data_IF_042790010589
#
_entry.id   IF_042790010589
#
_cell.length_a   1.000
_cell.length_b   1.000
_cell.length_c   1.000
_cell.angle_alpha   90.00
_cell.angle_beta   90.00
_cell.angle_gamma   90.00
#
_symmetry.space_group_name_H-M   'P 1'
#
loop_
_entity.id
_entity.type
_entity.pdbx_description
1 polymer ?
#
# COMPACT_ATOMS: atom_id res chain seq x y z
N UNK A 1 -2.27 55.60 3.34
CA UNK A 1 -0.04 55.46 2.94
C UNK A 1 -0.51 53.72 3.91
N UNK A 2 -0.48 52.40 3.44
CA UNK A 2 -0.40 51.91 4.49
C UNK A 2 1.04 51.28 4.94
N UNK A 3 1.49 51.24 5.98
CA UNK A 3 3.13 50.45 6.12
C UNK A 3 3.28 49.52 5.75
N UNK A 4 4.34 49.62 5.10
CA UNK A 4 4.79 48.03 4.81
C UNK A 4 5.57 46.96 5.78
N UNK A 5 4.43 46.37 6.22
CA UNK A 5 4.91 44.95 6.94
C UNK A 5 6.54 44.67 6.65
N UNK A 6 7.41 44.92 7.74
CA UNK A 6 8.89 44.09 7.04
C UNK A 6 8.60 42.76 7.13
N UNK A 7 8.43 41.70 5.77
CA UNK A 7 8.53 40.30 6.46
C UNK A 7 9.80 39.94 6.40
N UNK A 8 10.11 39.10 7.50
CA UNK A 8 10.85 38.94 8.41
C UNK A 8 11.60 37.60 7.07
N UNK A 9 12.63 37.83 6.81
CA UNK A 9 13.52 36.42 6.29
C UNK A 9 13.27 35.32 6.31
N UNK A 10 12.77 34.57 5.84
CA UNK A 10 12.46 32.99 5.60
C UNK A 10 13.49 32.57 5.52
N UNK A 11 14.99 33.09 5.96
CA UNK A 11 16.29 32.81 5.53
C UNK A 11 16.89 32.38 6.88
N UNK A 12 16.93 31.08 7.49
CA UNK A 12 17.28 30.53 8.04
C UNK A 12 16.80 29.90 9.25
N UNK A 13 15.30 29.60 9.49
CA UNK A 13 14.99 28.81 10.49
C UNK A 13 15.44 27.28 10.21
N UNK A 14 16.32 27.04 11.51
CA UNK A 14 16.68 25.41 11.52
C UNK A 14 15.88 24.79 11.00
N UNK A 15 16.32 23.46 10.42
CA UNK A 15 15.26 22.56 10.05
C UNK A 15 15.42 21.50 11.67
N UNK A 16 14.25 21.27 11.79
CA UNK A 16 13.80 20.60 12.53
C UNK A 16 13.93 18.96 12.15
N UNK A 17 14.62 17.95 12.49
CA UNK A 17 14.55 16.44 12.11
C UNK A 17 14.05 16.16 13.26
N UNK A 18 12.56 15.62 13.04
CA UNK A 18 12.19 14.65 13.87
C UNK A 18 13.27 13.12 14.34
N UNK A 19 12.87 12.68 15.24
CA UNK A 19 13.87 11.50 15.52
C UNK A 19 13.09 10.25 15.13
N UNK A 20 14.31 9.41 14.72
CA UNK A 20 13.62 7.91 13.92
C UNK A 20 12.22 7.05 15.32
N UNK A 21 12.38 7.42 16.60
CA UNK A 21 11.69 6.65 17.68
C UNK A 21 10.23 7.59 17.29
N UNK A 22 10.17 8.75 17.33
CA UNK A 22 8.93 9.57 16.58
C UNK A 22 8.72 9.39 15.76
N UNK A 23 9.10 9.38 14.60
CA UNK A 23 8.50 8.80 13.22
C UNK A 23 7.85 7.08 13.31
N UNK A 24 8.43 6.25 14.38
CA UNK A 24 7.90 5.11 14.41
C UNK A 24 6.50 5.08 15.40
N UNK A 25 6.47 6.45 16.38
CA UNK A 25 5.71 6.45 16.98
C UNK A 25 4.22 6.99 16.45
N UNK A 26 4.69 7.86 15.65
CA UNK A 26 3.37 8.26 14.51
C UNK A 26 2.66 7.25 13.53
N UNK A 27 3.82 6.51 12.78
CA UNK A 27 3.59 5.44 12.17
C UNK A 27 2.36 4.46 12.78
N UNK A 28 3.09 4.03 14.08
CA UNK A 28 2.34 3.04 15.14
C UNK A 28 0.80 3.90 15.50
N UNK A 29 0.55 4.89 15.98
CA UNK A 29 -0.61 5.77 15.91
C UNK A 29 -1.69 5.82 14.71
N UNK A 30 -0.88 6.09 13.90
CA UNK A 30 -1.97 6.08 12.30
C UNK A 30 -2.91 4.68 11.79
N UNK A 31 -1.62 3.75 12.51
CA UNK A 31 -1.99 2.35 12.01
C UNK A 31 -3.17 1.99 13.28
N UNK A 32 -3.05 2.14 14.36
CA UNK A 32 -3.77 1.57 15.22
C UNK A 32 -5.29 2.26 15.58
N UNK A 33 -5.06 4.11 14.74
CA UNK A 33 -6.51 4.41 14.25
C UNK A 33 -6.82 3.84 13.50
N UNK A 34 -6.06 3.78 12.12
CA UNK A 34 -6.79 2.73 11.15
C UNK A 34 -7.43 1.20 11.46
N UNK A 35 -7.03 0.77 11.92
CA UNK A 35 -7.56 -0.62 12.65
C UNK A 35 -8.67 -0.48 13.45
N UNK A 36 -8.86 0.45 14.23
CA UNK A 36 -10.08 0.95 14.95
C UNK A 36 -11.36 1.54 14.37
N UNK A 37 -10.56 2.40 13.43
CA UNK A 37 -11.83 2.71 12.16
C UNK A 37 -12.11 1.80 11.49
N UNK A 38 -11.03 0.51 11.07
CA UNK A 38 -12.30 -0.42 10.12
C UNK A 38 -12.83 -1.44 11.06
N UNK A 39 -12.98 -1.51 12.44
CA UNK A 39 -13.21 -2.47 13.50
C UNK A 39 -14.98 -1.88 14.07
N UNK A 40 -14.39 -0.64 13.71
CA UNK A 40 -16.04 0.31 14.59
C UNK A 40 -17.03 0.10 12.93
N UNK A 41 -16.34 0.31 11.99
CA UNK A 41 -16.72 -0.03 10.73
C UNK A 41 -17.32 -1.60 10.11
N UNK A 42 -16.90 -1.91 11.03
CA UNK A 42 -17.33 -3.03 10.74
C UNK A 42 -18.13 -4.12 12.20
N UNK A 43 -17.74 -3.11 12.97
CA UNK A 43 -18.76 -3.07 14.18
C UNK A 43 -20.61 -2.95 14.05
N UNK A 44 -20.73 -1.91 13.28
CA UNK A 44 -22.18 -1.21 13.17
C UNK A 44 -23.03 -1.77 12.19
N UNK A 45 -22.46 -3.13 11.35
CA UNK A 45 -23.28 -3.76 10.39
C UNK A 45 -24.25 -5.08 10.88
N UNK A 46 -24.69 -4.81 11.94
CA UNK A 46 -25.74 -6.08 12.18
C UNK A 46 -27.30 -5.87 11.69
N UNK A 47 -27.22 -6.37 10.45
CA UNK A 47 -28.20 -6.67 9.77
C UNK A 47 -28.39 -6.07 7.99
N UNK A 48 -28.44 -7.09 7.59
CA UNK A 48 -29.49 -7.75 6.50
C UNK A 48 -28.35 -9.07 5.27
N UNK A 49 -28.84 -10.06 5.47
CA UNK A 49 -28.25 -11.28 4.42
C UNK A 49 -29.29 -11.21 3.17
N UNK A 50 -29.65 -10.82 2.09
CA UNK A 50 -30.32 -10.80 1.02
C UNK A 50 -30.75 -9.60 0.43
N UNK A 51 -29.73 -9.81 -1.07
CA UNK A 51 -30.22 -9.43 -2.31
C UNK A 51 -29.77 -10.46 -3.35
N UNK A 52 -29.89 -11.73 -3.42
CA UNK A 52 -30.06 -12.27 -5.01
C UNK A 52 -31.06 -11.68 -5.43
N UNK A 53 -30.66 -10.54 -6.85
CA UNK A 53 -31.72 -10.02 -7.68
C UNK A 53 -30.69 -10.61 -9.23
N UNK A 54 -30.93 -12.14 -9.41
CA UNK A 54 -30.61 -12.34 -10.96
C UNK A 54 -31.99 -11.74 -11.83
N UNK A 55 -30.96 -10.32 -12.48
CA UNK A 55 -31.78 -10.15 -13.64
C UNK A 55 -31.36 -10.56 -14.84
N UNK A 56 -31.46 -11.79 -15.04
CA UNK A 56 -30.76 -12.15 -16.61
C UNK A 56 -31.81 -11.18 -17.98
N UNK A 57 -31.58 -10.38 -18.42
CA UNK A 57 -31.33 -9.73 -19.13
C UNK A 57 -30.30 -9.89 -20.59
N UNK A 58 -31.04 -11.03 -21.06
CA UNK A 58 -30.19 -11.49 -21.97
C UNK A 58 -30.94 -10.88 -23.57
N UNK A 59 -30.05 -9.69 -23.50
CA UNK A 59 -30.91 -9.19 -24.70
C UNK A 59 -29.17 -8.73 -25.98
N UNK A 60 -29.07 -9.98 -26.39
CA UNK A 60 -28.71 -10.12 -27.64
C UNK A 60 -28.84 -8.92 -28.45
N UNK A 61 -27.90 -8.01 -28.42
CA UNK A 61 -27.75 -6.59 -29.65
C UNK A 61 -26.48 -6.11 -30.26
N UNK A 62 -26.09 -6.53 -31.09
CA UNK A 62 -24.84 -6.97 -31.83
C UNK A 62 -24.36 -5.59 -32.67
N UNK A 63 -24.18 -4.22 -31.98
CA UNK A 63 -23.68 -3.43 -32.09
C UNK A 63 -22.35 -2.62 -31.40
N UNK A 64 -21.35 -2.87 -32.20
CA UNK A 64 -20.08 -2.01 -32.57
C UNK A 64 -20.36 -0.83 -31.56
N UNK A 65 -19.76 -0.64 -30.18
CA UNK A 65 -19.50 0.25 -29.65
C UNK A 65 -19.37 1.74 -30.69
N UNK A 66 -20.46 2.80 -30.38
CA UNK A 66 -19.84 3.95 -31.52
C UNK A 66 -18.61 4.71 -31.12
N UNK A 67 -17.89 4.59 -32.17
CA UNK A 67 -16.75 5.40 -31.91
C UNK A 67 -17.16 6.65 -32.66
N UNK A 68 -16.81 7.79 -31.60
CA UNK A 68 -17.25 8.88 -31.44
C UNK A 68 -16.66 10.05 -32.37
N UNK A 69 -17.21 10.45 -33.31
CA UNK A 69 -16.50 11.38 -34.24
C UNK A 69 -16.20 10.54 -35.45
N UNK A 70 -14.42 11.23 -35.89
CA UNK A 70 -14.12 10.38 -36.75
C UNK A 70 -12.81 9.23 -36.76
N UNK A 71 -12.96 8.67 -35.60
CA UNK A 71 -12.01 7.81 -34.40
C UNK A 71 -12.19 6.34 -35.07
N UNK A 72 -13.08 6.46 -35.65
CA UNK A 72 -13.76 5.28 -37.07
C UNK A 72 -13.53 5.17 -38.46
N UNK A 73 -12.39 6.37 -38.95
CA UNK A 73 -12.42 6.64 -40.38
C UNK A 73 -11.59 6.50 -40.68
N UNK A 74 -10.07 6.50 -39.72
CA UNK A 74 -9.10 6.28 -40.09
C UNK A 74 -8.61 5.01 -39.20
N UNK A 75 -7.80 4.20 -40.46
CA UNK A 75 -6.97 3.48 -39.81
C UNK A 75 -5.77 3.70 -39.17
N UNK A 76 -5.93 2.89 -37.66
CA UNK A 76 -4.23 3.02 -37.11
C UNK A 76 -3.25 2.44 -36.82
N UNK A 77 -2.34 2.60 -38.02
CA UNK A 77 -1.23 1.63 -37.91
C UNK A 77 -0.01 2.16 -37.45
N UNK A 78 -0.33 2.33 -35.84
CA UNK A 78 0.39 2.12 -34.95
C UNK A 78 1.19 0.69 -34.57
N UNK A 79 2.59 0.48 -34.96
CA UNK A 79 2.68 -1.04 -34.43
C UNK A 79 3.08 -0.68 -33.53
N UNK A 80 3.00 -0.14 -32.29
CA UNK A 80 2.85 -0.29 -30.83
C UNK A 80 1.52 -0.20 -30.09
N UNK A 81 0.82 0.40 -31.18
CA UNK A 81 -0.84 0.13 -30.66
C UNK A 81 -1.30 -1.14 -29.89
N UNK A 82 -1.68 -1.46 -28.78
CA UNK A 82 -2.09 -2.60 -27.53
C UNK A 82 -3.59 -2.02 -28.00
N UNK A 83 -4.38 -2.93 -28.66
CA UNK A 83 -5.55 -2.95 -29.19
C UNK A 83 -6.26 -3.74 -27.63
N UNK A 84 -6.75 -3.10 -26.87
CA UNK A 84 -6.98 -3.50 -25.29
C UNK A 84 -8.81 -4.36 -25.50
N UNK A 85 -8.81 -5.68 -25.90
CA UNK A 85 -9.68 -6.62 -25.92
C UNK A 85 -9.80 -6.81 -24.64
N UNK A 86 -11.34 -7.06 -24.35
CA UNK A 86 -12.24 -7.45 -23.00
C UNK A 86 -11.81 -9.16 -22.83
N UNK A 87 -10.86 -9.20 -21.93
CA UNK A 87 -10.42 -10.76 -21.37
C UNK A 87 -11.82 -11.24 -20.60
N UNK A 88 -11.43 -12.50 -20.78
CA UNK A 88 -12.57 -12.56 -19.50
C UNK A 88 -11.96 -13.05 -18.47
N UNK A 89 -12.68 -12.95 -17.23
CA UNK A 89 -11.67 -13.12 -15.94
C UNK A 89 -10.98 -14.72 -15.50
N UNK A 90 -11.75 -15.11 -16.71
CA UNK A 90 -11.31 -16.87 -16.13
C UNK A 90 -10.14 -17.11 -16.75
N UNK A 91 -9.71 -16.31 -17.82
CA UNK A 91 -8.18 -16.29 -18.45
C UNK A 91 -7.23 -15.31 -18.13
N UNK A 92 -7.83 -14.32 -17.18
CA UNK A 92 -6.46 -14.04 -15.98
C UNK A 92 -5.88 -14.88 -15.98
N UNK A 93 -4.53 -15.35 -15.95
CA UNK A 93 -3.82 -16.01 -14.80
C UNK A 93 -3.23 -15.42 -13.87
N UNK A 94 -3.82 -15.49 -12.58
CA UNK A 94 -3.96 -15.47 -11.66
C UNK A 94 -2.74 -16.10 -11.00
N UNK A 95 -2.27 -16.84 -11.93
CA UNK A 95 -0.90 -17.55 -11.21
C UNK A 95 0.48 -17.11 -11.27
N UNK A 96 0.70 -16.40 -11.81
CA UNK A 96 1.83 -15.24 -12.12
C UNK A 96 2.50 -14.85 -10.64
N UNK A 97 4.09 -15.02 -10.45
CA UNK A 97 4.12 -14.29 -9.17
C UNK A 97 3.96 -13.00 -8.74
N UNK A 98 2.97 -12.54 -7.87
CA UNK A 98 2.54 -11.49 -7.87
C UNK A 98 3.66 -10.55 -7.81
N UNK A 99 3.76 -9.70 -8.20
CA UNK A 99 4.82 -8.55 -7.97
C UNK A 99 4.35 -7.69 -6.96
N UNK A 100 4.88 -8.13 -5.84
CA UNK A 100 4.34 -7.72 -4.20
C UNK A 100 5.09 -6.25 -4.89
N UNK A 101 3.84 -5.31 -4.42
CA UNK A 101 4.31 -3.46 -4.82
C UNK A 101 5.70 -3.17 -4.37
N UNK A 102 6.09 -2.57 -4.26
CA UNK A 102 7.29 -1.59 -3.90
C UNK A 102 6.86 -1.81 -2.10
N UNK A 103 5.88 -1.19 -2.06
CA UNK A 103 5.52 -1.49 -0.01
C UNK A 103 5.45 -2.61 0.88
N UNK A 104 5.65 -3.78 -0.12
CA UNK A 104 5.22 -5.05 0.12
C UNK A 104 6.29 -5.57 0.28
N UNK A 105 7.27 -5.40 -0.65
CA UNK A 105 8.77 -6.19 -0.55
C UNK A 105 9.45 -5.22 0.31
N UNK A 106 9.61 -4.22 0.57
CA UNK A 106 10.24 -3.62 2.04
C UNK A 106 9.87 -4.11 3.24
N UNK A 107 8.22 -4.34 3.53
CA UNK A 107 7.80 -5.22 4.28
C UNK A 107 7.96 -6.30 4.78
N UNK A 108 8.35 -7.27 3.91
CA UNK A 108 8.36 -8.35 3.89
C UNK A 108 10.41 -8.59 4.55
N UNK A 109 10.90 -7.58 3.79
CA UNK A 109 12.44 -7.47 3.97
C UNK A 109 12.75 -7.36 5.68
N UNK A 110 11.97 -6.11 6.08
CA UNK A 110 11.97 -5.32 7.36
C UNK A 110 11.66 -6.59 8.73
N UNK A 111 11.08 -7.55 7.99
CA UNK A 111 10.35 -8.63 9.00
C UNK A 111 11.14 -9.53 8.80
N UNK A 112 11.61 -9.85 7.87
CA UNK A 112 12.71 -10.89 7.68
C UNK A 112 14.14 -10.28 8.74
N UNK A 113 14.15 -9.31 8.51
CA UNK A 113 15.44 -8.59 9.10
C UNK A 113 15.59 -8.80 10.62
N UNK A 114 14.03 -8.21 10.81
CA UNK A 114 13.69 -8.39 12.63
C UNK A 114 13.66 -10.19 12.65
N UNK A 115 13.38 -11.38 11.98
CA UNK A 115 13.32 -12.34 12.59
C UNK A 115 14.80 -12.84 12.65
N UNK A 116 15.49 -12.65 11.63
CA UNK A 116 17.24 -12.64 11.67
C UNK A 116 17.80 -12.54 12.59
N UNK A 117 17.37 -11.23 13.18
CA UNK A 117 18.28 -10.65 14.56
C UNK A 117 17.76 -11.37 15.72
N UNK A 118 16.30 -11.68 15.81
CA UNK A 118 15.84 -12.49 16.95
C UNK A 118 16.43 -13.30 17.02
N UNK A 119 16.80 -14.25 15.84
CA UNK A 119 17.24 -15.91 15.60
C UNK A 119 18.99 -15.49 15.89
N UNK A 120 19.71 -14.58 15.66
CA UNK A 120 20.92 -14.67 15.62
C UNK A 120 21.31 -13.91 17.46
N UNK A 121 19.97 -13.79 18.32
CA UNK A 121 20.14 -12.87 19.62
C UNK A 121 19.88 -14.18 20.40
N UNK A 122 18.68 -14.87 20.30
CA UNK A 122 18.45 -16.38 20.87
C UNK A 122 19.46 -17.32 20.95
N UNK A 123 20.24 -17.34 19.54
CA UNK A 123 21.55 -18.34 19.48
C UNK A 123 22.89 -17.53 19.88
N UNK A 124 22.22 -16.37 21.21
CA UNK A 124 24.08 -16.01 21.20
C UNK A 124 25.07 -15.14 20.65
N UNK A 125 24.23 -15.03 19.40
CA UNK A 125 25.50 -14.86 18.73
C UNK A 125 25.66 -13.01 18.49
N UNK A 126 24.44 -12.22 19.03
CA UNK A 126 24.65 -10.85 19.06
C UNK A 126 25.42 -10.52 20.19
N UNK A 127 26.10 -9.14 20.33
CA UNK A 127 26.83 -8.56 21.18
C UNK A 127 26.08 -8.88 22.61
N UNK A 128 25.39 -8.42 22.45
CA UNK A 128 24.11 -8.16 23.80
C UNK A 128 23.63 -9.70 24.32
N UNK A 129 23.34 -10.46 23.76
CA UNK A 129 23.15 -12.12 24.08
C UNK A 129 24.50 -12.38 24.84
N UNK A 130 25.44 -12.32 23.95
CA UNK A 130 26.76 -12.77 24.89
C UNK A 130 27.32 -12.10 25.99
N UNK A 131 26.77 -10.43 25.75
CA UNK A 131 27.43 -10.20 27.72
C UNK A 131 26.49 -10.63 28.23
N UNK A 132 25.37 -10.56 28.23
CA UNK A 132 24.14 -11.41 29.36
C UNK A 132 24.59 -12.91 29.59
N UNK A 133 24.82 -13.67 28.63
CA UNK A 133 25.22 -14.95 29.03
C UNK A 133 26.61 -14.75 29.97
N UNK A 134 27.58 -13.84 29.34
CA UNK A 134 28.98 -13.89 30.31
C UNK A 134 28.64 -13.26 31.80
N UNK A 135 27.40 -12.25 32.17
CA UNK A 135 26.97 -12.21 33.27
C UNK A 135 26.63 -13.17 33.96
N UNK A 136 25.77 -13.41 33.44
CA UNK A 136 24.72 -15.17 33.79
C UNK A 136 26.07 -16.37 34.23
N UNK A 137 27.16 -16.25 34.02
CA UNK A 137 28.25 -16.98 33.71
C UNK A 137 29.20 -16.59 34.83
N UNK A 138 29.20 -15.55 35.61
CA UNK A 138 29.55 -14.58 36.30
C UNK A 138 29.09 -14.98 38.25
N UNK A 139 27.74 -15.35 38.29
CA UNK A 139 27.08 -16.08 39.28
C UNK A 139 27.18 -17.51 39.75
#
# INVERSE_FOLDING_TARGET
>A
MPKGGKKGGHKGRVRQYTSPEEIDAQIKAEHEKAQEEELEEKGGAAGNPDKQSSDESDEDDDYQQKRKGVEGLIDIENPNRIAQASKKVTQLDIEGPKELSRREREEIEKQKAKERYMKMHLAGKTDQAKADLARLAII
#
